data_IF_347213067101
#
_entry.id   IF_347213067101
#
_cell.length_a   1.000
_cell.length_b   1.000
_cell.length_c   1.000
_cell.angle_alpha   90.00
_cell.angle_beta   90.00
_cell.angle_gamma   90.00
#
_symmetry.space_group_name_H-M   'P 1'
#
loop_
_entity.id
_entity.type
_entity.pdbx_description
1 polymer ?
#
# COMPACT_ATOMS: atom_id res chain seq x y z
N UNK A 1 -7.88 24.30 -13.20
CA UNK A 1 -7.32 23.78 -12.14
C UNK A 1 -7.38 22.20 -13.12
N UNK A 2 -6.25 21.89 -12.95
CA UNK A 2 -5.78 20.69 -13.05
C UNK A 2 -6.45 19.09 -12.89
N UNK A 3 -7.60 18.77 -13.04
CA UNK A 3 -7.86 17.19 -12.09
C UNK A 3 -7.04 15.72 -12.59
N UNK A 4 -7.00 15.64 -11.54
CA UNK A 4 -5.96 14.22 -11.59
C UNK A 4 -6.89 13.30 -12.06
N UNK A 5 -6.49 12.87 -13.09
CA UNK A 5 -6.81 11.76 -13.96
C UNK A 5 -5.83 10.30 -13.39
N UNK A 6 -6.71 8.98 -13.35
CA UNK A 6 -7.07 7.89 -13.34
C UNK A 6 -5.52 7.12 -14.49
N UNK A 7 -5.46 7.61 -15.46
CA UNK A 7 -4.41 7.59 -16.38
C UNK A 7 -3.16 8.05 -15.90
N UNK A 8 -2.81 8.70 -14.71
CA UNK A 8 -1.93 9.50 -14.31
C UNK A 8 -0.42 8.89 -13.68
N UNK A 9 0.50 8.49 -14.60
CA UNK A 9 1.32 7.03 -13.96
C UNK A 9 2.00 7.76 -12.63
N UNK A 10 2.50 6.33 -11.51
CA UNK A 10 3.58 6.93 -10.88
C UNK A 10 4.66 6.14 -11.30
N UNK A 11 6.02 6.97 -11.23
CA UNK A 11 7.20 5.83 -11.83
C UNK A 11 7.98 6.00 -10.57
N UNK A 12 8.31 4.53 -10.30
CA UNK A 12 9.12 4.30 -9.14
C UNK A 12 10.11 3.90 -9.87
N UNK A 13 11.62 3.84 -9.48
CA UNK A 13 12.59 3.57 -9.62
C UNK A 13 12.82 2.55 -8.73
N UNK A 14 12.88 1.14 -9.32
CA UNK A 14 13.56 -0.68 -8.53
C UNK A 14 14.76 -0.31 -8.68
N UNK A 15 15.77 -0.87 -7.63
CA UNK A 15 16.96 -1.22 -8.22
C UNK A 15 16.98 -2.47 -8.93
N UNK A 16 17.87 -2.81 -9.88
CA UNK A 16 18.19 -3.54 -10.96
C UNK A 16 17.96 -5.18 -9.79
N UNK A 17 18.62 -5.31 -9.08
CA UNK A 17 18.70 -6.43 -8.42
C UNK A 17 17.39 -6.88 -7.31
N UNK A 18 16.20 -6.16 -7.28
CA UNK A 18 15.36 -6.05 -6.99
C UNK A 18 14.17 -6.66 -8.54
N UNK A 19 14.83 -6.33 -9.26
CA UNK A 19 13.12 -6.23 -10.49
C UNK A 19 12.37 -7.63 -10.19
N UNK A 20 13.47 -8.61 -10.21
CA UNK A 20 12.45 -9.67 -10.21
C UNK A 20 11.74 -10.14 -9.25
N UNK A 21 11.79 -9.67 -7.69
CA UNK A 21 10.88 -9.85 -7.24
C UNK A 21 9.72 -8.99 -6.97
N UNK A 22 9.46 -7.57 -7.55
CA UNK A 22 8.89 -6.58 -7.85
C UNK A 22 7.34 -7.61 -7.80
N UNK A 23 7.07 -8.20 -9.21
CA UNK A 23 5.72 -8.64 -9.39
C UNK A 23 5.28 -9.44 -8.09
N UNK A 24 5.63 -10.42 -7.46
CA UNK A 24 5.53 -10.90 -6.33
C UNK A 24 4.88 -9.79 -5.17
N UNK A 25 6.21 -8.88 -4.58
CA UNK A 25 6.15 -7.83 -4.25
C UNK A 25 4.34 -7.39 -4.47
N UNK A 26 4.26 -6.92 -5.49
CA UNK A 26 3.25 -6.34 -5.60
C UNK A 26 2.19 -6.84 -5.60
N UNK A 27 1.98 -8.61 -5.71
CA UNK A 27 0.58 -9.33 -5.79
C UNK A 27 0.67 -9.70 -4.17
N UNK A 28 1.37 -9.44 -3.43
CA UNK A 28 1.56 -9.39 -1.90
C UNK A 28 0.86 -8.35 -1.57
N UNK A 29 0.93 -7.30 -1.92
CA UNK A 29 0.05 -6.08 -1.47
C UNK A 29 -1.07 -5.86 -1.43
N UNK A 30 -1.61 -6.59 -2.80
CA UNK A 30 -2.75 -6.60 -3.23
C UNK A 30 -3.87 -7.75 -2.31
N UNK A 31 -2.65 -8.73 -1.73
CA UNK A 31 -3.18 -9.87 -1.15
C UNK A 31 -3.30 -8.97 0.66
N UNK A 32 -2.69 -8.15 0.55
CA UNK A 32 -2.88 -7.03 2.40
C UNK A 32 -4.39 -6.73 2.23
N UNK A 33 -4.25 -5.75 1.23
CA UNK A 33 -5.64 -5.21 0.87
C UNK A 33 -7.01 -5.88 1.12
N UNK A 34 -7.20 -6.85 0.79
CA UNK A 34 -8.07 -8.12 1.07
C UNK A 34 -7.89 -8.40 1.70
N UNK A 35 -7.15 -8.75 2.77
CA UNK A 35 -6.77 -9.28 4.53
C UNK A 35 -7.15 -8.15 5.01
N UNK A 36 -6.45 -6.87 4.78
CA UNK A 36 -7.67 -6.00 5.67
C UNK A 36 -9.05 -5.34 5.39
N UNK A 37 -9.36 -5.44 4.32
CA UNK A 37 -11.04 -6.00 4.17
C UNK A 37 -11.83 -6.88 4.88
N UNK A 38 -10.87 -8.06 5.31
CA UNK A 38 -11.73 -9.14 5.68
C UNK A 38 -11.79 -8.62 7.56
N UNK A 39 -10.65 -8.39 7.49
CA UNK A 39 -10.45 -8.11 9.06
C UNK A 39 -11.37 -6.87 9.65
N UNK A 40 -11.75 -6.02 8.73
CA UNK A 40 -12.34 -4.45 8.89
C UNK A 40 -14.22 -5.39 9.46
N UNK A 41 -14.18 -5.95 8.64
CA UNK A 41 -15.36 -6.51 8.49
C UNK A 41 -15.67 -7.49 10.19
N UNK A 42 -14.37 -8.10 10.54
CA UNK A 42 -14.53 -8.60 11.96
C UNK A 42 -14.30 -7.82 12.71
N UNK A 43 -14.22 -6.54 12.89
CA UNK A 43 -13.14 -5.50 13.89
C UNK A 43 -11.92 -6.18 14.39
N UNK A 44 -11.03 -6.34 13.76
CA UNK A 44 -9.61 -7.18 13.74
C UNK A 44 -8.57 -6.20 13.60
N UNK A 45 -8.62 -4.79 14.38
CA UNK A 45 -8.08 -3.67 14.33
C UNK A 45 -6.13 -4.42 14.13
N UNK A 46 -5.90 -5.29 15.50
CA UNK A 46 -5.01 -5.68 15.47
C UNK A 46 -3.76 -6.78 14.78
N UNK A 47 -5.01 -7.29 13.40
CA UNK A 47 -4.14 -7.78 12.40
C UNK A 47 -4.03 -6.41 11.14
N UNK A 48 -4.78 -5.91 11.39
CA UNK A 48 -4.57 -4.36 10.24
C UNK A 48 -3.46 -3.30 10.79
N UNK A 49 -3.44 -3.59 12.31
CA UNK A 49 -2.14 -2.58 12.06
C UNK A 49 -0.87 -3.21 12.09
N UNK A 50 -0.53 -4.47 12.15
CA UNK A 50 -0.18 -5.47 11.55
C UNK A 50 0.52 -5.77 10.38
N UNK A 51 -0.58 -6.08 9.60
CA UNK A 51 -0.19 -5.48 8.38
C UNK A 51 -0.04 -4.23 7.79
N UNK A 52 -0.46 -3.37 7.95
CA UNK A 52 0.02 -1.56 7.88
C UNK A 52 1.29 -1.67 8.79
N UNK A 53 1.75 -1.89 9.49
CA UNK A 53 3.29 -2.28 9.78
C UNK A 53 4.10 -2.57 8.65
N UNK A 54 3.62 -3.97 8.05
CA UNK A 54 4.67 -5.01 7.51
C UNK A 54 4.95 -3.65 6.08
N UNK A 55 3.54 -3.14 5.65
CA UNK A 55 3.49 -2.59 4.47
C UNK A 55 4.39 -1.66 4.26
N UNK A 56 4.79 -0.66 5.74
CA UNK A 56 5.37 0.25 5.77
C UNK A 56 7.01 0.28 6.06
N UNK A 57 7.61 -1.35 6.37
CA UNK A 57 8.37 -2.17 6.53
C UNK A 57 8.97 -1.78 4.89
N UNK A 58 8.56 -3.13 3.99
CA UNK A 58 8.39 -3.81 3.03
C UNK A 58 8.69 -2.44 1.56
N UNK A 59 7.40 -1.48 1.77
CA UNK A 59 7.53 -0.43 0.91
C UNK A 59 8.78 0.58 0.35
N UNK A 60 9.23 0.92 2.11
CA UNK A 60 10.39 1.36 1.81
C UNK A 60 11.86 0.68 1.54
N UNK A 61 11.82 -0.78 1.37
CA UNK A 61 13.03 -1.30 1.06
C UNK A 61 12.70 -1.74 -0.45
N UNK A 62 11.79 -1.53 -0.75
CA UNK A 62 11.74 -1.64 -2.43
C UNK A 62 11.24 -0.42 -3.13
N UNK A 63 11.40 0.64 -2.64
CA UNK A 63 11.65 2.11 -3.09
C UNK A 63 10.22 2.29 -3.51
N UNK A 64 9.52 1.86 -2.65
CA UNK A 64 7.88 2.24 -3.12
C UNK A 64 7.59 3.01 -1.89
N UNK A 65 7.94 4.52 -2.05
CA UNK A 65 7.61 5.17 -0.58
C UNK A 65 6.24 5.54 -0.72
N UNK A 66 5.11 5.27 -1.80
CA UNK A 66 3.94 5.84 -0.96
C UNK A 66 3.15 4.29 -0.29
N UNK A 67 3.55 2.96 -0.80
CA UNK A 67 3.34 2.08 0.00
C UNK A 67 3.72 2.59 1.35
N UNK A 68 5.03 2.38 1.65
CA UNK A 68 5.50 2.87 2.95
C UNK A 68 4.39 3.55 3.56
N UNK A 69 4.15 5.24 2.90
CA UNK A 69 3.60 6.02 3.60
C UNK A 69 1.93 5.73 4.19
N UNK A 70 1.65 5.20 2.97
CA UNK A 70 -0.05 4.66 3.49
C UNK A 70 0.01 3.46 4.22
N UNK A 71 1.09 2.66 4.40
CA UNK A 71 1.33 1.44 5.24
C UNK A 71 1.17 2.25 6.48
N UNK A 72 1.94 3.06 6.82
CA UNK A 72 2.24 3.75 8.21
C UNK A 72 0.84 4.18 8.55
N UNK A 73 -0.06 4.97 7.45
CA UNK A 73 -1.43 5.28 7.70
C UNK A 73 -2.38 4.63 8.63
N UNK A 74 -1.99 3.08 7.94
CA UNK A 74 -3.17 2.53 7.91
C UNK A 74 -2.89 1.64 9.48
N UNK A 75 -1.89 1.55 10.04
CA UNK A 75 -0.93 1.11 11.29
C UNK A 75 -1.40 2.31 12.45
N UNK A 76 -1.40 3.20 12.15
CA UNK A 76 -1.66 4.32 13.26
C UNK A 76 -3.31 4.23 12.90
N UNK A 77 -4.00 4.52 11.85
CA UNK A 77 -5.68 4.48 12.22
C UNK A 77 -5.92 3.09 12.71
N UNK A 78 -5.72 2.08 12.71
CA UNK A 78 -5.80 0.90 13.05
C UNK A 78 -5.94 0.79 14.56
N UNK A 79 -4.73 1.50 14.96
CA UNK A 79 -4.46 1.71 16.37
C UNK A 79 -5.39 2.68 17.01
N UNK A 80 -6.17 3.40 16.62
CA UNK A 80 -7.05 4.70 16.62
C UNK A 80 -8.50 3.77 16.48
N UNK A 81 -8.24 2.62 16.19
CA UNK A 81 -9.64 2.19 15.51
C UNK A 81 -10.37 2.52 14.66
N UNK A 82 -9.91 3.52 14.04
CA UNK A 82 -10.64 4.41 12.92
C UNK A 82 -10.91 3.95 11.53
N UNK A 83 -12.02 3.26 11.59
CA UNK A 83 -12.60 3.07 9.89
C UNK A 83 -12.52 3.58 8.67
N UNK A 84 -13.00 4.93 9.06
CA UNK A 84 -12.96 5.83 7.96
C UNK A 84 -11.68 6.11 7.76
N UNK A 85 -10.63 5.99 8.37
CA UNK A 85 -9.55 6.07 7.89
C UNK A 85 -9.03 5.53 6.89
N UNK A 86 -9.13 4.05 8.15
CA UNK A 86 -8.37 2.87 6.97
C UNK A 86 -8.91 2.95 6.11
N UNK A 87 -10.25 2.75 5.48
CA UNK A 87 -11.07 2.53 4.68
C UNK A 87 -10.17 3.71 3.21
N UNK A 88 -10.40 5.24 3.91
CA UNK A 88 -9.56 5.97 3.15
C UNK A 88 -8.05 5.68 2.42
N UNK A 89 -7.67 5.47 3.10
CA UNK A 89 -5.60 5.05 2.77
C UNK A 89 -5.80 3.40 1.72
N UNK A 90 -6.71 2.50 1.95
CA UNK A 90 -6.93 1.28 1.26
C UNK A 90 -7.30 1.57 0.06
N UNK A 91 -8.48 2.88 -0.42
CA UNK A 91 -8.51 3.50 -1.44
C UNK A 91 -7.51 3.88 -2.38
N UNK A 92 -6.89 4.53 -1.54
CA UNK A 92 -5.58 5.60 -1.75
C UNK A 92 -4.48 4.19 -2.28
N UNK A 93 -4.73 3.16 -1.10
CA UNK A 93 -3.33 1.86 -2.24
C UNK A 93 -3.82 1.41 -3.16
N UNK A 94 -5.49 1.28 -3.28
CA UNK A 94 -5.45 0.59 -4.85
C UNK A 94 -5.30 1.25 -5.82
N UNK A 95 -4.90 2.85 -5.81
CA UNK A 95 -5.41 3.50 -6.94
C UNK A 95 -3.87 3.99 -7.03
N UNK A 96 -2.99 3.89 -5.82
CA UNK A 96 -1.31 3.67 -5.90
C UNK A 96 -1.04 2.42 -7.25
N UNK A 97 -1.35 1.30 -6.47
CA UNK A 97 -1.41 0.07 -7.56
C UNK A 97 -1.42 0.14 -8.64
N UNK A 98 -2.96 0.42 -9.01
CA UNK A 98 -3.24 0.72 -10.20
C UNK A 98 -2.32 1.52 -11.74
N UNK A 99 -1.47 2.93 -10.89
CA UNK A 99 -0.89 3.80 -12.02
C UNK A 99 0.75 3.23 -11.56
N UNK A 100 0.85 2.72 -10.81
CA UNK A 100 2.70 2.23 -10.68
C UNK A 100 3.10 1.71 -12.51
N UNK A 101 4.54 2.52 -12.68
CA UNK A 101 5.57 1.97 -13.50
C UNK A 101 6.57 2.03 -12.97
N UNK A 102 7.07 0.73 -13.42
CA UNK A 102 8.22 0.42 -12.90
C UNK A 102 9.57 1.17 -13.64
N UNK A 103 10.48 1.76 -13.42
CA UNK A 103 11.21 2.01 -14.09
C UNK A 103 12.77 1.44 -13.16
N UNK A 104 13.64 0.50 -14.08
CA UNK A 104 14.58 -0.43 -13.64
C UNK A 104 16.04 0.72 -13.81
N UNK A 105 16.60 0.70 -12.49
CA UNK A 105 18.10 1.72 -12.56
C UNK A 105 19.18 0.30 -12.97
#
# INVERSE_FOLDING_TARGET
MQERTGDEKIKVNVPSYAAQLIPKFLKNRENDIKEVENSLKRNDFETIERLGHSMKGSGSMYGFDGISELGKMIELSAKDKNIGEIMNSLSELKDYLSRIEIVNE
#
